data_IF_818171726966
#
_entry.id   IF_818171726966
#
_cell.length_a   1.000
_cell.length_b   1.000
_cell.length_c   1.000
_cell.angle_alpha   90.00
_cell.angle_beta   90.00
_cell.angle_gamma   90.00
#
_symmetry.space_group_name_H-M   'P 1'
#
loop_
_entity.id
_entity.type
_entity.pdbx_description
1 polymer ?
#
# COMPACT_ATOMS: atom_id res chain seq x y z
N UNK A 1 -46.49 -26.22 -4.50
CA UNK A 1 -45.34 -26.71 -5.72
C UNK A 1 -44.54 -25.51 -5.52
N UNK A 2 -43.09 -26.40 -5.23
CA UNK A 2 -41.32 -24.74 -4.96
C UNK A 2 -41.69 -25.39 -6.78
N UNK A 3 -41.28 -23.90 -7.43
CA UNK A 3 -41.02 -23.43 -8.07
C UNK A 3 -39.69 -23.99 -8.64
N UNK A 4 -39.33 -24.76 -10.06
CA UNK A 4 -38.15 -25.10 -10.68
C UNK A 4 -36.86 -24.34 -10.41
N UNK A 5 -36.39 -24.28 -10.06
CA UNK A 5 -34.57 -23.56 -10.02
C UNK A 5 -34.26 -23.47 -11.18
N UNK A 6 -34.15 -21.91 -12.00
CA UNK A 6 -34.00 -21.69 -12.81
C UNK A 6 -32.23 -21.77 -13.01
N UNK A 7 -31.69 -22.78 -13.22
CA UNK A 7 -30.35 -23.16 -13.20
C UNK A 7 -29.58 -22.45 -14.38
N UNK A 8 -30.09 -21.66 -15.12
CA UNK A 8 -29.59 -21.00 -16.02
C UNK A 8 -29.23 -19.59 -15.83
N UNK A 9 -30.62 -19.07 -14.92
CA UNK A 9 -30.13 -18.05 -14.44
C UNK A 9 -28.93 -17.65 -13.01
N UNK A 10 -29.19 -19.08 -12.32
CA UNK A 10 -27.95 -19.07 -11.36
C UNK A 10 -26.49 -19.50 -11.86
N UNK A 11 -26.57 -20.28 -13.33
CA UNK A 11 -25.39 -20.44 -13.76
C UNK A 11 -24.65 -18.90 -14.45
N UNK A 12 -25.35 -18.43 -14.83
CA UNK A 12 -25.37 -16.64 -15.10
C UNK A 12 -24.73 -15.62 -14.33
N UNK A 13 -25.35 -15.61 -13.06
CA UNK A 13 -25.52 -14.87 -11.60
C UNK A 13 -23.68 -15.31 -11.46
N UNK A 14 -23.35 -16.90 -11.37
CA UNK A 14 -22.08 -17.36 -10.93
C UNK A 14 -21.38 -16.35 -12.16
N UNK A 15 -21.07 -16.86 -12.85
CA UNK A 15 -20.19 -16.63 -14.34
C UNK A 15 -19.59 -14.65 -14.10
N UNK A 16 -20.68 -14.01 -14.25
CA UNK A 16 -20.39 -12.67 -13.75
C UNK A 16 -20.26 -12.59 -12.60
N UNK A 17 -20.34 -13.14 -11.66
CA UNK A 17 -19.58 -12.71 -10.49
C UNK A 17 -18.19 -13.57 -10.57
N UNK A 18 -17.22 -14.55 -11.03
CA UNK A 18 -16.27 -14.72 -11.11
C UNK A 18 -15.54 -13.31 -12.42
N UNK A 19 -16.23 -13.15 -12.90
CA UNK A 19 -16.07 -12.18 -13.92
C UNK A 19 -15.26 -10.69 -13.24
N UNK A 20 -16.40 -10.30 -12.40
CA UNK A 20 -16.12 -9.16 -10.99
C UNK A 20 -15.20 -9.71 -10.36
N UNK A 21 -14.96 -10.73 -9.83
CA UNK A 21 -13.70 -11.08 -9.05
C UNK A 21 -12.82 -10.57 -9.69
N UNK A 22 -12.36 -11.25 -10.73
CA UNK A 22 -11.20 -11.07 -11.87
C UNK A 22 -11.11 -9.73 -12.15
N UNK A 23 -11.50 -8.89 -12.34
CA UNK A 23 -11.61 -7.43 -12.77
C UNK A 23 -11.40 -6.98 -11.71
N UNK A 24 -11.59 -6.79 -10.11
CA UNK A 24 -11.62 -6.38 -9.06
C UNK A 24 -9.91 -6.70 -8.74
N UNK A 25 -9.31 -8.15 -9.41
CA UNK A 25 -8.14 -8.54 -8.79
C UNK A 25 -7.15 -8.06 -9.44
N UNK A 26 -7.73 -7.58 -10.82
CA UNK A 26 -6.65 -7.56 -11.55
C UNK A 26 -6.38 -5.75 -11.56
N UNK A 27 -7.59 -4.97 -10.80
CA UNK A 27 -7.43 -3.00 -10.14
C UNK A 27 -6.47 -3.66 -8.95
N UNK A 28 -6.73 -4.49 -8.39
CA UNK A 28 -5.84 -4.27 -6.94
C UNK A 28 -4.32 -4.73 -7.35
N UNK A 29 -3.75 -5.85 -8.36
CA UNK A 29 -2.87 -6.29 -8.72
C UNK A 29 -2.11 -4.81 -9.07
N UNK A 30 -3.03 -4.08 -10.28
CA UNK A 30 -2.25 -2.71 -10.62
C UNK A 30 -2.00 -1.73 -9.70
N UNK A 31 -3.02 -1.18 -8.81
CA UNK A 31 -3.09 -0.42 -7.47
C UNK A 31 -1.77 -1.10 -6.79
N UNK A 32 -1.53 -2.24 -6.64
CA UNK A 32 -0.25 -2.88 -6.07
C UNK A 32 1.12 -2.22 -6.53
N UNK A 33 1.06 -2.56 -7.52
CA UNK A 33 2.69 -1.94 -8.71
C UNK A 33 2.45 -0.70 -8.46
N UNK A 34 1.45 0.00 -8.62
CA UNK A 34 1.57 1.94 -8.47
C UNK A 34 2.14 2.06 -7.08
N UNK A 35 1.73 1.25 -6.14
CA UNK A 35 1.77 1.67 -4.60
C UNK A 35 3.42 1.09 -3.99
N UNK A 36 3.83 0.35 -4.88
CA UNK A 36 5.32 -0.06 -4.55
C UNK A 36 6.25 0.34 -5.36
N UNK A 37 5.62 1.92 -6.40
CA UNK A 37 6.40 2.77 -7.65
C UNK A 37 6.82 1.71 -8.31
N UNK A 38 6.35 0.41 -8.65
CA UNK A 38 7.03 -0.98 -9.88
C UNK A 38 6.59 -0.68 -11.22
N UNK A 39 5.58 0.75 -11.37
CA UNK A 39 5.07 1.07 -12.47
C UNK A 39 6.10 2.00 -13.21
N UNK A 40 7.10 2.27 -12.96
CA UNK A 40 8.19 3.00 -13.82
C UNK A 40 9.11 2.21 -14.07
N UNK A 41 8.84 0.50 -13.92
CA UNK A 41 9.79 -0.48 -14.25
C UNK A 41 9.09 -0.77 -16.08
N UNK A 42 9.70 -1.63 -16.89
CA UNK A 42 9.43 -2.10 -18.00
C UNK A 42 8.32 -3.08 -17.47
N UNK A 43 7.83 -3.20 -18.60
CA UNK A 43 6.85 -5.06 -17.84
C UNK A 43 7.90 -6.24 -18.22
N UNK A 44 8.43 -6.44 -18.68
CA UNK A 44 9.34 -7.65 -18.91
C UNK A 44 10.73 -7.54 -17.71
N UNK A 45 11.07 -6.03 -16.93
CA UNK A 45 11.71 -6.10 -15.96
C UNK A 45 11.01 -6.95 -14.94
N UNK A 46 9.82 -6.20 -14.85
CA UNK A 46 9.25 -6.51 -13.50
C UNK A 46 8.58 -8.06 -14.09
N UNK A 47 8.21 -8.62 -14.69
CA UNK A 47 7.83 -9.87 -15.30
C UNK A 47 9.08 -11.13 -15.10
N UNK A 48 10.44 -10.44 -15.52
CA UNK A 48 11.78 -10.73 -15.03
C UNK A 48 11.76 -11.47 -13.24
N UNK A 49 11.40 -10.29 -12.71
CA UNK A 49 11.50 -9.84 -11.15
C UNK A 49 10.77 -10.95 -10.57
N UNK A 50 9.59 -11.51 -10.90
CA UNK A 50 8.57 -11.98 -10.65
C UNK A 50 8.73 -13.91 -10.47
N UNK A 51 9.26 -13.74 -11.79
CA UNK A 51 9.96 -15.31 -12.51
C UNK A 51 10.75 -15.47 -11.30
N UNK A 52 11.79 -15.17 -10.90
CA UNK A 52 12.86 -15.18 -10.51
C UNK A 52 12.12 -15.25 -8.74
N UNK A 53 11.17 -14.54 -8.98
CA UNK A 53 11.13 -15.09 -7.13
C UNK A 53 9.86 -16.65 -7.11
N UNK A 54 9.24 -16.65 -8.05
CA UNK A 54 8.64 -18.13 -8.19
C UNK A 54 9.32 -18.79 -8.30
N UNK A 55 10.43 -19.26 -8.94
CA UNK A 55 11.53 -20.10 -9.43
C UNK A 55 12.24 -20.18 -7.88
N UNK A 56 12.37 -19.03 -7.30
CA UNK A 56 13.36 -19.58 -5.55
C UNK A 56 12.29 -20.62 -4.42
N UNK A 57 13.65 -21.55 -4.79
CA UNK A 57 12.97 -22.55 -3.76
C UNK A 57 13.44 -22.54 -1.70
N UNK A 58 14.78 -21.50 -2.06
CA UNK A 58 15.50 -21.56 -0.80
C UNK A 58 13.96 -21.00 0.45
N UNK A 59 13.95 -21.34 1.47
CA UNK A 59 12.09 -20.89 2.31
C UNK A 59 13.29 -19.31 2.89
N UNK A 60 14.65 -19.51 3.25
CA UNK A 60 14.66 -18.36 4.34
C UNK A 60 14.70 -16.85 3.31
N UNK A 61 15.03 -17.27 1.88
CA UNK A 61 15.02 -15.71 0.81
C UNK A 61 13.65 -15.83 0.91
N UNK A 62 12.53 -16.85 0.91
CA UNK A 62 11.27 -16.36 0.27
C UNK A 62 10.71 -15.71 1.63
N UNK A 63 11.11 -15.93 2.71
CA UNK A 63 10.86 -15.31 4.06
C UNK A 63 11.19 -14.50 4.10
N UNK A 64 12.21 -13.65 3.91
CA UNK A 64 13.20 -12.67 3.98
C UNK A 64 12.11 -11.55 3.11
N UNK A 65 11.98 -12.04 1.82
CA UNK A 65 11.21 -11.29 1.11
C UNK A 65 9.65 -10.99 1.49
N UNK A 66 9.15 -12.04 1.71
CA UNK A 66 7.26 -12.02 2.65
C UNK A 66 7.29 -10.74 3.97
N UNK A 67 8.90 -10.98 4.64
CA UNK A 67 8.61 -9.95 5.74
C UNK A 67 9.24 -8.89 5.04
N UNK A 68 9.96 -8.54 4.13
CA UNK A 68 9.78 -6.76 3.66
C UNK A 68 8.77 -6.71 2.58
N UNK A 69 8.06 -7.61 2.04
CA UNK A 69 6.42 -7.46 1.96
C UNK A 69 5.24 -6.71 2.80
N UNK A 70 5.34 -7.69 4.11
CA UNK A 70 4.66 -7.18 5.26
C UNK A 70 4.87 -6.11 5.93
N UNK A 71 6.18 -5.58 6.03
CA UNK A 71 6.69 -4.58 6.22
C UNK A 71 6.34 -3.27 5.30
N UNK A 72 6.12 -3.37 3.94
CA UNK A 72 5.53 -2.30 3.18
C UNK A 72 4.15 -2.00 3.62
N UNK A 73 3.74 -3.18 3.87
CA UNK A 73 2.08 -2.93 4.03
C UNK A 73 1.75 -2.60 5.50
N UNK A 74 2.22 -3.16 6.35
CA UNK A 74 2.04 -2.14 7.60
C UNK A 74 2.66 -1.00 8.01
N UNK A 75 3.22 -0.56 6.84
CA UNK A 75 3.85 0.60 7.20
C UNK A 75 2.76 1.83 6.33
N UNK A 76 1.86 1.67 5.13
CA UNK A 76 1.02 1.99 4.84
C UNK A 76 0.00 2.09 5.69
N UNK A 77 -0.77 0.59 6.47
CA UNK A 77 -1.44 0.80 7.12
C UNK A 77 -1.15 1.67 8.58
N UNK A 78 -0.29 2.00 9.02
CA UNK A 78 0.49 3.11 9.76
C UNK A 78 -0.32 4.31 9.11
N UNK A 79 0.24 4.87 7.88
CA UNK A 79 0.24 6.54 6.99
C UNK A 79 -1.86 6.25 6.88
N UNK A 80 -2.15 5.10 6.64
CA UNK A 80 -3.72 5.15 6.33
C UNK A 80 -4.51 5.26 7.80
N UNK A 81 -3.90 5.03 8.94
CA UNK A 81 -5.14 5.03 10.29
C UNK A 81 -5.25 6.77 10.16
N UNK A 82 -6.58 7.06 10.38
CA UNK A 82 -6.89 8.21 10.45
C UNK A 82 -5.84 8.78 12.08
N UNK A 83 -5.09 9.81 11.72
CA UNK A 83 -4.32 10.72 12.36
C UNK A 83 -5.82 11.29 13.60
N UNK A 84 -6.51 10.12 14.19
CA UNK A 84 -7.25 11.21 15.50
C UNK A 84 -6.51 12.42 16.08
N UNK A 85 -6.97 13.56 15.06
CA UNK A 85 -6.70 14.77 15.40
C UNK A 85 -6.32 14.72 16.50
N UNK A 86 -4.91 15.18 16.84
CA UNK A 86 -4.82 16.12 18.81
C UNK A 86 -5.33 17.28 18.43
N UNK A 87 -6.89 17.15 19.71
CA UNK A 87 -7.56 18.35 19.71
C UNK A 87 -6.57 19.26 19.80
N UNK A 88 -6.67 19.93 18.73
CA UNK A 88 -6.36 21.71 19.00
C UNK A 88 -7.30 22.70 19.53
N UNK A 89 -7.00 22.74 20.75
CA UNK A 89 -7.72 23.29 21.42
C UNK A 89 -6.73 24.47 22.84
N UNK A 90 -5.86 25.78 22.69
CA UNK A 90 -5.56 26.28 23.20
C UNK A 90 -4.89 27.25 23.18
N UNK A 91 -5.51 28.55 22.42
CA UNK A 91 -5.50 29.99 22.31
C UNK A 91 -4.32 30.22 20.87
N UNK A 92 -4.59 31.57 20.59
CA UNK A 92 -3.72 32.11 19.62
C UNK A 92 -3.35 33.67 20.02
N UNK A 93 -2.23 33.80 19.02
CA UNK A 93 -1.79 35.34 19.35
C UNK A 93 -1.21 35.99 21.19
N UNK A 94 -0.24 36.71 21.09
CA UNK A 94 0.21 37.62 20.38
C UNK A 94 1.96 37.62 20.83
N UNK A 95 2.86 38.69 20.05
CA UNK A 95 4.49 38.55 20.14
C UNK A 95 4.73 39.88 20.50
N UNK A 96 6.43 39.43 21.41
CA UNK A 96 7.77 40.56 21.59
C UNK A 96 8.73 39.56 22.19
N UNK A 97 9.79 39.57 21.99
CA UNK A 97 10.54 40.81 20.83
C UNK A 97 11.77 40.54 21.03
N UNK A 98 12.83 41.32 20.39
CA UNK A 98 14.08 41.33 19.87
C UNK A 98 15.09 39.80 19.57
N UNK A 99 15.30 39.49 18.81
CA UNK A 99 16.61 39.24 17.89
C UNK A 99 17.38 40.64 18.00
N UNK A 100 18.63 40.94 17.85
CA UNK A 100 19.83 39.73 17.05
C UNK A 100 20.90 39.64 17.66
N UNK A 101 21.95 38.60 17.41
CA UNK A 101 22.87 38.40 17.57
C UNK A 101 23.99 39.38 16.76
N UNK A 102 24.92 39.07 16.73
CA UNK A 102 26.30 37.93 17.11
C UNK A 102 27.65 38.14 17.44
N UNK A 103 28.84 37.55 18.09
CA UNK A 103 29.70 37.11 17.79
C UNK A 103 30.51 37.18 19.15
N UNK A 104 32.14 36.48 19.24
CA UNK A 104 32.93 36.10 18.72
C UNK A 104 34.17 35.02 19.72
N UNK A 105 34.80 33.99 19.28
CA UNK A 105 35.81 33.77 19.65
C UNK A 105 36.94 33.64 21.20
N UNK A 106 36.91 31.82 21.17
CA UNK A 106 38.56 32.01 21.63
C UNK A 106 39.40 32.14 22.41
N UNK A 107 40.17 30.79 22.90
CA UNK A 107 41.34 30.22 23.86
C UNK A 107 40.99 30.57 25.54
N UNK A 108 41.23 29.92 26.27
CA UNK A 108 42.17 29.62 26.41
C UNK A 108 42.07 27.94 27.69
#
# INVERSE_FOLDING_TARGET
MRKPRDFDAELKALEEKARDLKTRKVQQLGELVIATGADVLDADELAGALVVLAETKDAGKREAWAKRGAAFFQSRSRRNAPTTEGNTDGAPAQPSGAQPAPSRKGAT
#
